data_IF_503117870203
#
_entry.id   IF_503117870203
#
_cell.length_a   1.000
_cell.length_b   1.000
_cell.length_c   1.000
_cell.angle_alpha   90.00
_cell.angle_beta   90.00
_cell.angle_gamma   90.00
#
_symmetry.space_group_name_H-M   'P 1'
#
loop_
_entity.id
_entity.type
_entity.pdbx_description
1 polymer ?
#
# COMPACT_ATOMS: atom_id res chain seq x y z
N UNK A 1 5.21 1.24 -21.99
CA UNK A 1 5.70 0.68 -23.34
C UNK A 1 5.04 0.84 -24.37
N UNK A 2 3.46 0.69 -24.21
CA UNK A 2 2.08 0.97 -25.30
C UNK A 2 2.35 2.73 -24.97
N UNK A 3 2.57 3.41 -24.10
CA UNK A 3 2.61 4.98 -24.11
C UNK A 3 3.68 5.68 -24.86
N UNK A 4 4.80 5.14 -25.39
CA UNK A 4 5.63 4.95 -26.36
C UNK A 4 5.45 4.36 -28.06
N UNK A 5 4.59 3.53 -27.56
CA UNK A 5 4.25 3.62 -29.20
C UNK A 5 3.04 4.24 -29.63
N UNK A 6 1.96 5.01 -29.14
CA UNK A 6 1.49 6.07 -29.07
C UNK A 6 2.30 7.15 -29.58
N UNK A 7 3.48 7.64 -29.16
CA UNK A 7 4.47 8.76 -28.82
C UNK A 7 4.78 8.30 -30.63
N UNK A 8 5.29 7.02 -30.77
CA UNK A 8 5.88 7.09 -32.33
C UNK A 8 5.37 7.33 -33.08
N UNK A 9 4.15 6.07 -33.27
CA UNK A 9 3.30 5.83 -34.75
C UNK A 9 1.98 5.98 -34.53
N UNK A 10 1.81 7.11 -33.45
CA UNK A 10 0.22 7.90 -33.57
C UNK A 10 -0.53 8.01 -35.32
N UNK A 11 0.38 9.02 -35.77
CA UNK A 11 0.19 9.27 -37.19
C UNK A 11 0.08 8.19 -38.53
N UNK A 12 0.47 7.14 -38.22
CA UNK A 12 0.28 5.99 -39.04
C UNK A 12 -0.36 4.64 -38.56
N UNK A 13 -1.23 4.92 -36.89
CA UNK A 13 -2.31 4.20 -36.81
C UNK A 13 -3.04 4.76 -35.73
N UNK A 14 -4.11 5.28 -36.28
CA UNK A 14 -4.80 5.83 -35.30
C UNK A 14 -5.13 5.40 -34.16
N UNK A 15 -5.42 4.23 -33.94
CA UNK A 15 -5.77 3.31 -32.84
C UNK A 15 -5.08 3.80 -31.78
N UNK A 16 -3.70 3.77 -31.82
CA UNK A 16 -2.88 3.97 -31.36
C UNK A 16 -3.22 5.29 -30.24
N UNK A 17 -4.12 6.04 -30.96
CA UNK A 17 -4.74 7.61 -30.14
C UNK A 17 -5.16 7.28 -28.90
N UNK A 18 -5.65 6.04 -28.52
CA UNK A 18 -6.14 5.93 -27.14
C UNK A 18 -5.03 5.35 -25.90
N UNK A 19 -3.65 5.17 -26.45
CA UNK A 19 -2.66 5.11 -25.22
C UNK A 19 -2.56 6.00 -24.82
N UNK A 20 -3.70 7.62 -25.87
CA UNK A 20 -2.37 8.72 -24.57
C UNK A 20 -3.57 8.81 -23.35
N UNK A 21 -4.37 8.42 -23.68
CA UNK A 21 -5.87 8.47 -22.65
C UNK A 21 -5.30 8.04 -21.10
N UNK A 22 -5.17 8.84 -20.17
CA UNK A 22 -4.40 8.07 -18.32
C UNK A 22 -5.61 6.63 -18.24
N UNK A 23 -7.25 7.39 -18.49
CA UNK A 23 -8.20 6.38 -18.30
C UNK A 23 -8.37 5.47 -18.78
N UNK A 24 -8.06 5.24 -20.28
CA UNK A 24 -7.58 3.88 -20.97
C UNK A 24 -6.56 3.18 -20.37
N UNK A 25 -5.34 3.69 -20.39
CA UNK A 25 -4.23 2.93 -20.09
C UNK A 25 -4.67 2.24 -17.95
N UNK A 26 -4.80 2.83 -17.41
CA UNK A 26 -5.72 2.95 -16.28
C UNK A 26 -6.44 1.02 -16.68
N UNK A 27 -7.38 1.54 -17.29
CA UNK A 27 -8.17 0.34 -17.35
C UNK A 27 -7.82 -0.81 -17.32
N UNK A 28 -7.07 -0.78 -18.96
CA UNK A 28 -6.08 -2.09 -19.20
C UNK A 28 -5.07 -2.16 -18.47
N UNK A 29 -4.23 -1.45 -17.56
CA UNK A 29 -3.10 -2.02 -16.60
C UNK A 29 -4.12 -3.00 -15.45
N UNK A 30 -5.46 -1.99 -14.95
CA UNK A 30 -5.85 -3.11 -14.28
C UNK A 30 -6.37 -4.73 -14.34
N UNK A 31 -6.90 -4.24 -15.75
CA UNK A 31 -7.29 -5.91 -16.43
C UNK A 31 -6.41 -6.50 -16.81
N UNK A 32 -4.83 -6.33 -17.02
CA UNK A 32 -3.78 -7.13 -17.36
C UNK A 32 -2.92 -7.39 -16.31
N UNK A 33 -3.09 -6.88 -15.49
CA UNK A 33 -2.50 -7.10 -13.67
C UNK A 33 -3.26 -8.13 -13.23
N UNK A 34 -4.81 -8.15 -13.54
CA UNK A 34 -6.03 -9.23 -12.87
C UNK A 34 -6.11 -10.23 -13.63
N UNK A 35 -5.92 -10.21 -14.96
CA UNK A 35 -5.47 -11.18 -16.02
C UNK A 35 -4.33 -12.75 -15.80
N UNK A 36 -3.09 -11.17 -15.55
CA UNK A 36 -1.84 -12.01 -15.70
C UNK A 36 -1.61 -12.74 -13.77
N UNK A 37 -2.47 -11.99 -12.78
CA UNK A 37 -3.03 -13.18 -11.55
C UNK A 37 -3.20 -14.28 -11.71
N UNK A 38 -4.42 -14.16 -12.42
CA UNK A 38 -5.41 -15.71 -13.00
C UNK A 38 -5.01 -16.48 -13.83
N UNK A 39 -3.87 -15.65 -14.55
CA UNK A 39 -2.82 -16.96 -15.24
C UNK A 39 -1.95 -17.70 -14.56
N UNK A 40 -1.01 -16.59 -13.76
CA UNK A 40 -0.57 -17.15 -13.17
C UNK A 40 -0.12 -17.89 -11.89
N UNK A 41 -0.92 -17.56 -11.12
CA UNK A 41 -1.20 -18.04 -10.04
C UNK A 41 -1.67 -19.50 -9.67
N UNK A 42 -2.10 -19.93 -10.55
CA UNK A 42 -2.20 -21.22 -10.48
C UNK A 42 -0.77 -22.13 -10.35
N UNK A 43 -0.12 -21.92 -11.21
CA UNK A 43 1.45 -21.93 -11.41
C UNK A 43 2.44 -21.70 -9.96
N UNK A 44 2.01 -20.74 -9.73
CA UNK A 44 2.56 -20.39 -8.92
C UNK A 44 2.32 -21.31 -6.80
N UNK A 45 1.18 -21.15 -7.47
CA UNK A 45 0.63 -21.96 -5.87
C UNK A 45 0.96 -23.48 -6.04
N UNK A 46 1.01 -23.47 -7.36
CA UNK A 46 1.70 -25.53 -7.51
C UNK A 46 3.22 -25.33 -6.80
N UNK A 47 3.75 -24.51 -7.44
CA UNK A 47 5.55 -24.45 -7.58
C UNK A 47 5.84 -23.92 -5.67
N UNK A 48 5.07 -23.20 -5.00
CA UNK A 48 5.38 -23.07 -3.86
C UNK A 48 4.82 -23.90 -2.52
N UNK A 49 3.54 -24.94 -3.23
CA UNK A 49 3.48 -26.37 -2.41
C UNK A 49 4.80 -27.54 -2.99
N UNK A 50 5.59 -27.23 -3.58
CA UNK A 50 6.50 -28.33 -4.11
C UNK A 50 7.55 -28.08 -3.31
N UNK A 51 7.41 -26.98 -3.69
CA UNK A 51 9.02 -25.91 -2.49
C UNK A 51 8.35 -26.64 -0.81
N UNK A 52 7.49 -27.10 -0.45
CA UNK A 52 7.16 -27.04 1.21
C UNK A 52 7.36 -25.88 1.53
N UNK A 53 6.96 -24.54 0.88
CA UNK A 53 6.83 -23.49 1.33
C UNK A 53 5.78 -23.16 1.64
N UNK A 54 5.14 -23.72 3.25
CA UNK A 54 3.55 -24.02 4.31
C UNK A 54 4.10 -22.92 5.13
N UNK A 55 3.23 -22.49 5.73
CA UNK A 55 2.94 -21.32 6.98
C UNK A 55 2.72 -22.48 8.23
N UNK A 56 3.80 -22.11 9.60
CA UNK A 56 4.01 -23.01 10.49
C UNK A 56 2.79 -21.63 11.25
N UNK A 57 1.64 -22.37 11.64
CA UNK A 57 0.38 -21.97 12.44
C UNK A 57 1.32 -21.48 13.75
N UNK A 58 1.61 -20.72 14.45
CA UNK A 58 1.42 -20.09 16.11
C UNK A 58 0.27 -21.01 16.86
N UNK A 59 0.75 -21.86 17.61
CA UNK A 59 -0.04 -22.77 18.67
C UNK A 59 -0.73 -21.52 19.67
N UNK A 60 -0.55 -20.07 20.08
CA UNK A 60 -0.79 -19.45 20.90
C UNK A 60 -2.18 -18.79 20.24
N UNK A 61 -2.81 -19.31 18.67
CA UNK A 61 -3.58 -18.80 18.12
C UNK A 61 -5.25 -19.36 18.12
N UNK A 62 -6.08 -18.88 17.44
CA UNK A 62 -7.37 -19.33 17.42
C UNK A 62 -7.07 -20.95 16.87
N UNK A 63 -8.11 -21.81 17.64
CA UNK A 63 -8.10 -23.10 17.04
C UNK A 63 -8.14 -23.46 15.59
N UNK A 64 -9.25 -22.50 14.91
CA UNK A 64 -10.13 -22.55 13.65
C UNK A 64 -8.59 -22.46 12.79
N UNK A 65 -7.43 -22.00 12.90
CA UNK A 65 -5.95 -21.72 12.38
C UNK A 65 -5.47 -22.80 12.09
N UNK A 66 -5.37 -24.09 12.88
CA UNK A 66 -4.59 -25.44 12.56
C UNK A 66 -5.41 -25.81 11.72
N UNK A 67 -6.09 -25.62 11.26
CA UNK A 67 -6.96 -26.40 9.81
C UNK A 67 -6.42 -25.64 8.69
N UNK A 68 -5.34 -24.57 8.59
CA UNK A 68 -4.67 -23.61 7.57
C UNK A 68 -3.37 -24.35 7.29
N UNK A 69 -2.40 -25.67 8.33
CA UNK A 69 -2.00 -25.74 8.41
C UNK A 69 -1.12 -26.22 7.16
N UNK A 70 0.09 -25.54 6.28
CA UNK A 70 0.34 -26.50 4.78
C UNK A 70 -0.40 -25.26 3.87
N UNK A 71 -0.90 -24.34 3.66
CA UNK A 71 -1.40 -23.27 2.68
C UNK A 71 0.17 -22.92 2.13
N UNK A 72 0.32 -22.54 1.64
CA UNK A 72 1.79 -22.01 0.80
C UNK A 72 1.84 -20.52 1.31
N UNK A 73 2.68 -19.87 1.25
CA UNK A 73 3.09 -18.37 2.21
C UNK A 73 3.64 -17.88 0.69
N UNK A 74 4.56 -16.45 0.84
CA UNK A 74 4.59 -15.38 -0.04
C UNK A 74 4.22 -15.54 -1.30
N UNK A 75 2.92 -15.52 -1.56
CA UNK A 75 1.95 -14.73 -2.53
C UNK A 75 1.97 -13.57 -2.88
N UNK A 76 2.56 -12.82 -2.24
CA UNK A 76 3.04 -11.50 -2.12
C UNK A 76 3.89 -11.27 -3.59
N UNK A 77 4.74 -12.33 -3.95
CA UNK A 77 5.32 -12.25 -5.37
C UNK A 77 4.58 -12.11 -6.49
N UNK A 78 3.33 -12.91 -6.48
CA UNK A 78 2.35 -12.78 -7.83
C UNK A 78 1.94 -11.74 -7.53
N UNK A 79 1.48 -10.90 -6.03
CA UNK A 79 1.19 -9.32 -6.42
C UNK A 79 1.82 -8.42 -6.97
N UNK A 80 3.07 -8.36 -6.20
CA UNK A 80 4.49 -7.59 -7.04
C UNK A 80 4.62 -7.70 -8.48
N UNK A 81 4.57 -9.08 -8.80
CA UNK A 81 5.12 -9.06 -10.38
C UNK A 81 3.87 -8.37 -11.06
N UNK A 82 2.74 -8.75 -10.12
CA UNK A 82 0.76 -8.47 -11.04
C UNK A 82 1.15 -7.00 -11.06
N UNK A 83 1.70 -5.96 -10.54
CA UNK A 83 2.21 -4.73 -10.52
C UNK A 83 2.49 -4.14 -11.50
N UNK A 84 3.88 -4.58 -11.09
CA UNK A 84 5.34 -4.29 -12.24
C UNK A 84 5.13 -4.45 -13.44
N UNK A 85 4.66 -5.46 -13.68
CA UNK A 85 4.45 -5.67 -15.40
C UNK A 85 3.21 -4.45 -15.93
N UNK A 86 2.48 -4.56 -14.92
CA UNK A 86 1.46 -3.78 -16.00
C UNK A 86 1.97 -2.38 -15.44
N UNK A 87 2.07 -2.30 -14.74
CA UNK A 87 3.08 -0.86 -14.70
C UNK A 87 3.57 -0.44 -15.44
N UNK A 88 4.77 -0.98 -15.93
CA UNK A 88 5.74 -1.14 -17.01
C UNK A 88 5.32 -0.54 -18.24
N UNK A 89 4.44 -1.42 -18.34
CA UNK A 89 3.78 -1.68 -20.00
C UNK A 89 3.13 -0.46 -20.25
N UNK A 90 2.08 -0.18 -19.22
CA UNK A 90 1.19 1.00 -19.74
C UNK A 90 1.36 2.28 -19.25
N UNK A 91 2.40 2.44 -18.25
CA UNK A 91 2.69 3.99 -17.59
C UNK A 91 3.76 4.42 -18.90
N UNK A 92 3.60 5.91 -18.76
CA UNK A 92 5.25 6.41 -19.03
C UNK A 92 6.02 6.67 -18.08
N UNK A 93 6.94 5.73 -18.79
CA UNK A 93 8.20 5.49 -18.26
C UNK A 93 9.28 6.48 -18.21
N UNK A 94 9.01 7.98 -18.61
CA UNK A 94 9.61 9.14 -18.32
C UNK A 94 9.30 9.76 -17.13
N UNK A 95 7.97 9.31 -16.88
CA UNK A 95 7.31 9.94 -15.10
C UNK A 95 8.68 8.96 -14.14
N UNK A 96 9.57 9.96 -13.50
CA UNK A 96 9.89 9.72 -12.20
C UNK A 96 9.46 9.28 -10.76
N UNK A 97 7.89 9.99 -10.73
CA UNK A 97 7.05 9.67 -9.55
C UNK A 97 6.50 7.57 -9.76
N UNK A 98 6.84 7.10 -11.04
CA UNK A 98 6.37 5.98 -11.41
C UNK A 98 7.45 4.74 -11.24
N UNK A 99 9.07 5.39 -11.14
CA UNK A 99 10.02 4.53 -10.61
C UNK A 99 9.87 4.77 -9.19
N UNK A 100 9.95 5.79 -8.92
CA UNK A 100 10.38 6.06 -7.75
C UNK A 100 8.59 5.18 -6.62
N UNK A 101 7.67 5.21 -7.02
CA UNK A 101 6.47 4.28 -6.09
C UNK A 101 6.90 2.86 -6.52
N UNK A 102 7.93 2.51 -7.51
CA UNK A 102 7.74 0.87 -8.16
C UNK A 102 9.27 0.29 -6.97
N UNK A 103 9.92 1.67 -6.95
CA UNK A 103 10.71 1.34 -6.14
C UNK A 103 10.71 1.03 -4.98
N UNK A 104 9.92 2.04 -4.48
CA UNK A 104 9.11 2.23 -2.73
C UNK A 104 8.58 0.15 -2.42
N UNK A 105 8.05 0.17 -3.44
CA UNK A 105 7.22 -0.91 -3.39
C UNK A 105 8.41 -2.54 -3.73
N UNK A 106 9.10 -1.99 -4.66
CA UNK A 106 10.26 -3.21 -4.68
C UNK A 106 11.08 -3.50 -3.40
N UNK A 107 10.97 -2.17 -2.91
CA UNK A 107 12.03 -2.39 -1.62
C UNK A 107 11.48 -2.63 -0.59
N UNK A 108 10.21 -2.76 -0.31
CA UNK A 108 9.58 -2.97 1.06
C UNK A 108 9.16 -4.69 0.75
N UNK A 109 8.97 -5.28 -0.64
CA UNK A 109 8.86 -6.54 -1.10
C UNK A 109 10.21 -7.39 -1.16
N UNK A 110 10.88 -6.37 -1.46
CA UNK A 110 12.55 -7.26 -0.53
C UNK A 110 12.82 -7.54 0.85
N UNK A 111 12.11 -6.54 1.81
CA UNK A 111 12.53 -6.52 3.22
C UNK A 111 11.49 -7.69 3.80
N UNK A 112 9.81 -8.10 2.92
CA UNK A 112 9.19 -8.89 2.89
C UNK A 112 9.44 -10.35 2.72
N UNK A 113 10.27 -10.55 1.59
CA UNK A 113 10.95 -11.82 0.82
C UNK A 113 11.52 -12.62 1.95
N UNK A 114 12.74 -10.91 1.99
CA UNK A 114 13.80 -11.96 3.39
C UNK A 114 13.57 -12.48 4.37
N UNK A 115 12.27 -11.75 4.99
CA UNK A 115 11.69 -12.12 6.08
C UNK A 115 10.93 -13.98 5.96
N UNK A 116 9.99 -13.92 4.66
CA UNK A 116 9.50 -14.99 4.43
C UNK A 116 10.70 -16.21 4.36
N UNK A 117 11.44 -15.68 3.83
CA UNK A 117 12.48 -16.90 2.92
C UNK A 117 13.06 -17.04 4.80
N UNK A 118 13.68 -16.32 5.28
CA UNK A 118 14.34 -17.10 6.73
C UNK A 118 12.97 -17.58 6.94
N UNK A 119 11.80 -17.61 7.26
CA UNK A 119 10.59 -18.61 8.21
C UNK A 119 10.79 -19.64 7.71
N UNK A 120 10.97 -19.71 6.15
CA UNK A 120 10.82 -21.43 5.47
C UNK A 120 12.01 -22.03 5.59
N UNK A 121 13.25 -21.55 5.29
CA UNK A 121 14.82 -21.73 5.77
C UNK A 121 14.88 -22.44 6.94
N UNK A 122 14.16 -21.67 7.81
CA UNK A 122 14.79 -22.12 9.09
C UNK A 122 13.90 -22.73 9.97
N UNK A 123 12.48 -23.57 8.95
CA UNK A 123 11.26 -24.06 9.45
C UNK A 123 10.61 -23.83 11.01
N UNK A 124 10.67 -21.96 10.93
CA UNK A 124 10.50 -21.67 12.01
C UNK A 124 9.25 -20.29 12.02
N UNK A 125 8.63 -19.64 12.92
CA UNK A 125 7.56 -18.70 12.66
C UNK A 125 8.52 -17.34 12.59
N UNK A 126 9.95 -17.92 13.39
CA UNK A 126 10.60 -16.22 13.32
C UNK A 126 11.64 -16.32 12.09
N UNK A 127 11.24 -15.11 11.34
CA UNK A 127 12.18 -14.39 10.84
C UNK A 127 12.97 -13.23 10.80
N UNK A 128 13.02 -12.39 10.03
CA UNK A 128 13.97 -11.23 10.76
C UNK A 128 13.58 -10.83 12.23
N UNK A 129 14.71 -10.72 12.94
CA UNK A 129 14.34 -9.82 14.40
C UNK A 129 13.66 -8.40 13.66
N UNK A 130 12.48 -8.27 14.69
CA UNK A 130 11.71 -6.99 14.57
C UNK A 130 12.13 -5.74 14.48
N UNK A 131 13.86 -5.53 15.01
CA UNK A 131 14.33 -4.66 15.16
C UNK A 131 15.11 -4.24 13.72
N UNK A 132 15.47 -5.47 13.14
CA UNK A 132 16.14 -5.44 11.74
C UNK A 132 15.12 -5.07 10.77
N UNK A 133 14.10 -5.87 10.66
CA UNK A 133 12.65 -5.57 9.64
C UNK A 133 12.39 -3.92 9.96
N UNK A 134 12.57 -3.20 11.08
CA UNK A 134 11.82 -2.00 11.29
C UNK A 134 13.20 -0.79 10.96
N UNK A 135 14.43 -1.37 11.52
CA UNK A 135 15.32 -0.30 10.46
C UNK A 135 15.47 -0.30 8.99
N UNK A 136 15.41 -1.75 8.75
CA UNK A 136 15.28 -1.61 6.38
C UNK A 136 14.10 -0.72 6.57
N UNK A 137 13.00 -0.32 6.94
CA UNK A 137 11.68 -0.16 6.57
C UNK A 137 11.40 1.47 6.88
N UNK A 138 12.66 2.24 7.88
CA UNK A 138 13.02 3.46 8.02
C UNK A 138 14.35 3.76 7.26
N UNK A 139 14.66 2.90 6.89
CA UNK A 139 16.12 3.36 5.83
C UNK A 139 15.23 3.45 4.46
N UNK A 140 14.81 3.01 4.47
CA UNK A 140 13.72 3.03 2.82
C UNK A 140 12.72 4.07 2.80
N UNK A 141 11.90 4.28 3.91
CA UNK A 141 11.31 5.21 3.97
C UNK A 141 12.78 6.88 3.84
N UNK A 142 13.67 6.81 4.98
CA UNK A 142 14.33 7.91 4.79
C UNK A 142 14.75 8.22 3.26
N UNK A 143 14.98 7.24 2.68
CA UNK A 143 15.39 7.47 1.02
C UNK A 143 14.97 8.08 0.21
N UNK A 144 14.02 7.66 0.74
CA UNK A 144 12.29 8.27 -0.34
C UNK A 144 12.17 9.42 0.06
N UNK A 145 12.13 9.90 1.79
CA UNK A 145 11.86 11.21 1.50
C UNK A 145 12.80 11.89 1.44
N UNK A 146 14.00 11.77 1.17
CA UNK A 146 15.42 12.38 0.74
C UNK A 146 15.20 12.76 -0.39
N UNK A 147 14.94 11.99 -1.33
CA UNK A 147 14.45 12.06 -3.02
C UNK A 147 13.16 12.85 -2.97
N UNK A 148 12.37 12.71 -2.18
CA UNK A 148 11.23 13.90 -2.32
C UNK A 148 11.48 15.60 -2.23
N UNK A 149 12.72 15.55 -0.99
CA UNK A 149 13.38 17.09 -0.90
C UNK A 149 14.23 17.23 -2.13
N UNK A 150 15.15 16.26 -2.89
CA UNK A 150 15.39 17.01 -3.71
C UNK A 150 14.89 17.00 -5.00
N UNK A 151 13.58 16.49 -5.12
CA UNK A 151 12.24 16.69 -5.80
C UNK A 151 11.67 18.20 -5.91
N UNK A 152 11.65 18.55 -4.14
CA UNK A 152 10.89 19.82 -3.62
C UNK A 152 12.24 20.85 -4.35
N UNK A 153 13.18 20.58 -4.18
CA UNK A 153 14.28 21.84 -4.15
C UNK A 153 14.59 21.99 -6.01
N UNK A 154 13.91 20.85 -7.00
CA UNK A 154 13.82 21.49 -8.15
C UNK A 154 12.54 22.00 -8.99
N UNK A 155 11.41 22.38 -7.60
CA UNK A 155 10.40 22.56 -8.25
C UNK A 155 9.31 21.42 -8.16
N UNK A 156 9.64 20.45 -8.45
CA UNK A 156 8.91 18.79 -8.88
C UNK A 156 7.92 18.38 -7.90
N UNK A 157 7.91 18.91 -6.18
CA UNK A 157 7.05 18.37 -5.55
C UNK A 157 7.39 19.39 -4.15
N UNK A 158 6.30 19.43 -3.60
CA UNK A 158 6.02 20.55 -2.16
C UNK A 158 6.33 19.63 -1.02
N UNK A 159 6.71 20.20 0.06
CA UNK A 159 6.67 19.75 1.47
C UNK A 159 5.56 20.13 1.99
N UNK A 160 4.51 20.82 1.69
CA UNK A 160 3.73 21.20 2.37
C UNK A 160 2.49 20.54 2.56
N UNK A 161 2.02 20.41 3.83
CA UNK A 161 0.59 19.57 4.01
C UNK A 161 -0.75 19.61 3.67
N UNK A 162 -1.47 19.09 3.04
CA UNK A 162 -2.74 19.39 2.97
C UNK A 162 -3.80 18.64 3.94
N UNK A 163 -4.73 19.61 4.68
CA UNK A 163 -5.47 19.42 5.60
C UNK A 163 -6.83 18.81 5.12
N UNK A 164 -6.95 18.14 4.89
CA UNK A 164 -8.87 17.79 4.82
C UNK A 164 -9.44 19.04 5.77
N UNK A 165 -10.36 19.06 5.01
CA UNK A 165 -11.54 20.53 5.40
C UNK A 165 -10.90 21.64 6.04
N UNK A 166 -9.46 22.02 5.67
CA UNK A 166 -8.71 23.36 6.08
C UNK A 166 -8.35 23.60 4.57
N UNK A 167 -8.52 24.46 3.98
CA UNK A 167 -8.75 24.88 2.26
C UNK A 167 -6.54 25.03 2.26
N UNK A 168 -7.50 26.74 3.50
CA UNK A 168 -6.09 27.47 3.35
C UNK A 168 -4.99 27.16 4.30
N UNK A 169 -5.13 26.18 5.10
CA UNK A 169 -4.17 25.81 5.68
C UNK A 169 -2.85 24.90 5.74
N UNK A 170 -1.93 24.92 5.19
CA UNK A 170 -1.09 24.70 4.11
C UNK A 170 0.37 24.57 5.01
N UNK A 171 0.63 24.30 5.97
CA UNK A 171 1.90 24.80 6.88
C UNK A 171 2.77 23.95 5.68
N UNK A 172 4.28 24.28 5.73
CA UNK A 172 5.20 23.75 5.19
C UNK A 172 6.30 22.93 6.49
N UNK A 173 6.29 21.80 6.25
CA UNK A 173 7.29 21.20 7.07
C UNK A 173 8.65 21.04 6.88
N UNK A 174 9.06 21.78 5.89
CA UNK A 174 10.51 22.47 6.07
C UNK A 174 10.59 24.05 7.07
N UNK A 175 11.41 23.61 7.79
CA UNK A 175 11.81 24.86 8.99
C UNK A 175 12.56 25.70 7.81
N UNK A 176 12.24 26.43 7.13
CA UNK A 176 13.66 27.43 6.50
C UNK A 176 14.73 28.54 7.26
N UNK A 177 14.20 28.83 8.16
CA UNK A 177 14.69 29.76 9.06
C UNK A 177 16.11 28.75 9.34
N UNK A 178 16.18 27.49 9.19
CA UNK A 178 17.16 26.90 9.16
C UNK A 178 17.89 26.40 8.36
N UNK A 179 17.51 26.96 7.07
CA UNK A 179 18.55 27.46 5.61
C UNK A 179 19.12 28.30 5.65
N UNK A 180 19.26 29.05 6.54
CA UNK A 180 20.07 30.04 7.01
C UNK A 180 22.06 30.06 6.81
N UNK A 181 22.32 28.55 7.32
CA UNK A 181 23.46 27.91 8.11
C UNK A 181 23.29 26.59 7.66
N UNK A 182 24.78 26.46 6.61
CA UNK A 182 24.88 25.05 6.46
C UNK A 182 24.83 23.53 7.28
N UNK A 183 25.40 23.86 8.23
CA UNK A 183 25.05 23.35 9.61
C UNK A 183 23.69 23.24 10.33
N UNK A 184 22.93 24.10 10.13
CA UNK A 184 21.12 23.65 10.75
C UNK A 184 20.57 23.19 9.44
N UNK A 185 20.80 22.89 8.14
CA UNK A 185 20.12 22.25 6.88
C UNK A 185 19.73 20.80 7.83
N UNK A 186 20.25 19.94 8.21
CA UNK A 186 19.42 18.46 8.82
C UNK A 186 18.55 18.48 9.46
N UNK A 187 18.21 20.03 10.47
CA UNK A 187 17.14 20.38 11.29
C UNK A 187 16.08 20.88 10.73
N UNK A 188 16.23 21.65 9.30
CA UNK A 188 15.19 22.15 8.29
C UNK A 188 14.51 20.89 8.08
N UNK A 189 15.27 19.72 7.10
CA UNK A 189 14.50 19.06 6.11
C UNK A 189 14.17 17.68 7.66
N UNK A 190 14.19 17.83 8.60
CA UNK A 190 14.10 16.62 9.62
C UNK A 190 12.17 16.67 9.81
N UNK A 191 11.92 17.57 10.54
CA UNK A 191 10.34 17.04 10.18
C UNK A 191 9.52 16.66 9.57
N UNK A 192 9.92 16.71 7.78
CA UNK A 192 9.65 16.43 6.76
C UNK A 192 9.60 14.44 6.62
N UNK A 193 11.06 14.48 6.98
CA UNK A 193 11.51 12.94 6.98
C UNK A 193 10.76 12.22 8.43
N UNK A 194 10.82 12.82 9.12
CA UNK A 194 10.26 11.81 10.81
C UNK A 194 9.05 11.55 10.16
N UNK A 195 7.83 12.78 9.59
CA UNK A 195 6.77 12.32 8.91
C UNK A 195 6.39 11.63 7.60
N UNK A 196 7.59 11.48 6.81
CA UNK A 196 7.63 10.42 5.44
C UNK A 196 7.85 8.96 6.01
N UNK A 197 8.83 9.27 7.26
CA UNK A 197 9.34 7.83 7.66
C UNK A 197 8.16 7.31 8.75
N UNK A 198 7.26 8.08 9.68
CA UNK A 198 6.22 7.67 10.13
C UNK A 198 4.75 6.85 9.49
N UNK A 199 4.74 7.50 8.03
CA UNK A 199 3.62 7.44 7.10
C UNK A 199 3.96 6.04 6.38
N UNK A 200 4.83 5.80 6.33
CA UNK A 200 5.40 4.80 5.14
C UNK A 200 5.05 3.53 6.18
N UNK A 201 6.32 3.51 7.45
CA UNK A 201 6.56 2.32 8.56
C UNK A 201 5.21 1.93 8.71
N UNK A 202 4.62 3.63 9.24
CA UNK A 202 2.94 2.80 10.16
C UNK A 202 2.34 1.98 9.27
N UNK A 203 2.05 2.52 7.69
CA UNK A 203 1.04 2.05 6.62
C UNK A 203 1.79 0.49 6.78
N UNK A 204 2.85 0.60 6.16
CA UNK A 204 3.45 -0.99 6.19
C UNK A 204 3.33 -1.87 7.18
N UNK A 205 3.18 -1.19 8.16
CA UNK A 205 3.11 -2.57 9.27
C UNK A 205 1.50 -2.78 9.59
N UNK A 206 0.98 -1.36 9.31
CA UNK A 206 -0.63 -1.44 9.79
C UNK A 206 -1.23 -2.59 8.42
N UNK A 207 -1.13 -2.60 7.45
CA UNK A 207 -1.63 -3.77 6.48
C UNK A 207 -1.11 -5.04 6.51
N UNK A 208 0.34 -4.94 7.37
CA UNK A 208 0.68 -6.48 7.87
C UNK A 208 0.13 -7.17 8.92
N UNK A 209 -0.44 -6.24 9.55
CA UNK A 209 -1.04 -6.38 11.23
C UNK A 209 -2.70 -7.19 10.43
N UNK A 210 -3.24 -6.31 9.55
CA UNK A 210 -4.15 -7.10 9.32
C UNK A 210 -4.48 -7.84 8.19
N UNK A 211 -3.12 -8.49 7.63
CA UNK A 211 -3.40 -9.93 6.93
C UNK A 211 -3.04 -11.21 7.91
N UNK A 212 -4.02 -11.01 9.07
CA UNK A 212 -4.34 -12.91 9.26
C UNK A 212 -5.42 -13.39 9.34
N UNK A 213 -6.28 -12.71 8.36
CA UNK A 213 -7.21 -13.87 8.36
C UNK A 213 -7.73 -13.88 6.36
N UNK A 214 -7.92 -14.88 5.84
CA UNK A 214 -7.94 -15.28 4.67
C UNK A 214 -8.50 -14.17 3.56
N UNK A 215 -8.17 -13.52 2.93
CA UNK A 215 -9.09 -12.23 2.11
C UNK A 215 -8.82 -11.15 2.85
N UNK A 216 -8.86 -10.78 3.97
CA UNK A 216 -9.18 -9.66 4.96
C UNK A 216 -8.50 -8.26 4.46
N UNK A 217 -6.79 -8.47 4.43
CA UNK A 217 -6.16 -7.37 4.05
C UNK A 217 -5.94 -7.10 2.32
N UNK A 218 -5.97 -7.69 1.71
CA UNK A 218 -5.93 -8.06 0.26
C UNK A 218 -7.20 -6.98 -0.24
N UNK A 219 -8.50 -7.46 0.13
CA UNK A 219 -9.83 -6.87 0.17
C UNK A 219 -9.99 -5.69 0.34
N UNK A 220 -9.26 -5.31 1.66
CA UNK A 220 -9.05 -3.69 2.00
C UNK A 220 -8.09 -3.49 1.16
N UNK A 221 -7.09 -3.53 0.64
CA UNK A 221 -5.76 -3.05 -0.40
C UNK A 221 -6.78 -2.56 -1.39
N UNK A 222 -7.50 -3.52 -2.22
CA UNK A 222 -8.34 -3.33 -3.23
C UNK A 222 -9.46 -2.03 -3.26
N UNK A 223 -9.95 -1.75 -1.75
CA UNK A 223 -11.00 -0.57 -1.38
C UNK A 223 -9.41 0.61 -1.64
N UNK A 224 -8.89 0.79 -0.86
CA UNK A 224 -8.06 1.80 -0.51
C UNK A 224 -6.99 2.15 -1.41
N UNK A 225 -7.03 0.73 -2.76
CA UNK A 225 -6.05 1.56 -3.86
C UNK A 225 -7.02 2.06 -4.75
N UNK A 226 -8.48 1.90 -4.79
CA UNK A 226 -8.84 2.27 -5.69
C UNK A 226 -9.68 3.72 -5.46
N UNK A 227 -9.63 3.96 -4.57
CA UNK A 227 -9.69 5.43 -3.75
C UNK A 227 -8.86 5.73 -4.00
N UNK A 228 -7.45 5.76 -4.06
CA UNK A 228 -6.26 6.09 -4.06
C UNK A 228 -6.03 6.62 -5.49
N UNK A 229 -7.30 5.41 -6.43
CA UNK A 229 -7.06 5.90 -8.28
C UNK A 229 -7.57 6.99 -8.88
N UNK A 230 -8.86 6.98 -7.79
CA UNK A 230 -9.41 8.62 -8.31
C UNK A 230 -8.71 9.60 -8.07
N UNK A 231 -8.40 9.56 -6.51
CA UNK A 231 -7.72 10.85 -5.88
C UNK A 231 -6.39 11.08 -6.88
N UNK A 232 -5.45 9.74 -7.54
CA UNK A 232 -4.32 10.75 -8.41
C UNK A 232 -4.85 10.80 -9.52
N UNK A 233 -6.04 10.01 -9.93
CA UNK A 233 -6.46 11.02 -11.06
C UNK A 233 -7.02 12.23 -11.20
N UNK A 234 -7.98 12.77 -10.01
CA UNK A 234 -8.23 13.92 -9.68
C UNK A 234 -6.94 14.92 -9.37
N UNK A 235 -6.01 14.57 -8.76
CA UNK A 235 -5.13 15.44 -8.71
C UNK A 235 -4.25 16.04 -9.47
N UNK A 236 -4.30 14.95 -10.39
CA UNK A 236 -3.14 15.00 -12.09
C UNK A 236 -3.49 15.77 -12.97
N UNK A 237 -5.15 15.71 -12.97
CA UNK A 237 -6.08 16.45 -14.23
C UNK A 237 -6.57 18.24 -13.91
N UNK A 238 -5.57 18.84 -14.76
CA UNK A 238 -6.40 20.26 -14.61
C UNK A 238 -7.34 20.80 -14.10
N UNK A 239 -8.39 20.18 -14.89
CA UNK A 239 -9.66 20.89 -14.70
C UNK A 239 -10.97 20.64 -13.44
N UNK A 240 -10.18 18.90 -13.18
CA UNK A 240 -10.71 18.17 -11.45
C UNK A 240 -10.36 18.68 -10.87
N UNK A 241 -9.07 18.93 -10.91
CA UNK A 241 -8.17 19.57 -9.76
C UNK A 241 -8.73 20.78 -9.55
N UNK A 242 -9.14 22.18 -10.49
CA UNK A 242 -9.14 23.53 -9.97
C UNK A 242 -10.88 23.20 -9.27
N UNK A 243 -12.03 22.74 -10.38
CA UNK A 243 -12.97 22.41 -9.75
C UNK A 243 -13.64 21.72 -8.06
N UNK A 244 -12.47 20.86 -7.55
CA UNK A 244 -12.27 20.51 -6.37
C UNK A 244 -11.74 21.38 -5.46
N UNK A 245 -10.93 22.17 -6.17
CA UNK A 245 -9.45 23.21 -5.21
C UNK A 245 -8.67 22.34 -4.51
N UNK A 246 -8.35 21.48 -5.56
CA UNK A 246 -6.81 20.83 -5.05
C UNK A 246 -5.81 21.33 -5.57
N UNK A 247 -4.33 20.78 -4.98
CA UNK A 247 -3.38 21.13 -5.32
C UNK A 247 -3.55 20.62 -6.82
N UNK A 248 -3.11 21.04 -8.02
CA UNK A 248 -2.80 20.52 -9.00
C UNK A 248 -1.07 20.16 -9.27
N UNK A 249 -1.16 18.99 -9.77
CA UNK A 249 -0.14 18.10 -9.70
C UNK A 249 0.28 17.06 -11.09
N UNK A 250 0.59 17.48 -12.24
CA UNK A 250 0.86 16.82 -12.90
C UNK A 250 1.07 16.31 -13.51
N UNK A 251 2.16 15.78 -13.11
CA UNK A 251 2.84 14.12 -13.18
C UNK A 251 2.47 13.27 -12.44
N UNK A 252 1.14 13.53 -11.32
CA UNK A 252 0.99 12.51 -10.43
C UNK A 252 0.19 11.82 -11.02
N UNK A 253 -0.87 12.16 -12.41
CA UNK A 253 -1.34 11.69 -13.09
C UNK A 253 -1.18 10.03 -13.74
N UNK A 254 -0.42 9.63 -13.38
CA UNK A 254 0.49 8.65 -14.23
C UNK A 254 0.62 7.68 -13.26
N UNK A 255 0.44 7.62 -11.34
CA UNK A 255 0.51 7.10 -10.47
C UNK A 255 -0.91 6.35 -10.65
N UNK A 256 -2.07 7.06 -11.50
CA UNK A 256 -3.08 6.51 -11.72
C UNK A 256 -3.10 4.91 -12.20
N UNK A 257 -2.36 4.61 -12.93
CA UNK A 257 -2.02 3.31 -13.70
C UNK A 257 -1.66 2.44 -12.69
N UNK A 258 -0.45 3.10 -12.03
CA UNK A 258 0.00 1.78 -10.84
C UNK A 258 -0.55 2.13 -9.52
N UNK A 259 -1.81 2.87 -9.49
CA UNK A 259 -3.00 2.01 -8.48
C UNK A 259 -4.13 1.43 -9.17
N UNK A 260 -4.22 1.47 -9.95
CA UNK A 260 -4.90 0.43 -11.32
C UNK A 260 -4.62 -0.93 -11.76
N UNK A 261 -3.02 -0.67 -11.53
CA UNK A 261 -2.72 -1.99 -11.22
C UNK A 261 -2.52 -3.00 -9.99
N UNK A 262 -2.21 -2.21 -9.11
CA UNK A 262 -2.59 -2.68 -7.57
C UNK A 262 -3.63 -2.88 -7.60
N UNK A 263 -4.98 -2.19 -7.89
CA UNK A 263 -6.32 -3.15 -7.62
C UNK A 263 -6.55 -4.24 -8.48
N UNK A 264 -6.06 -4.34 -9.84
CA UNK A 264 -6.26 -5.77 -10.81
C UNK A 264 -5.77 -6.67 -9.70
N UNK A 265 -4.12 -6.07 -9.97
CA UNK A 265 -3.41 -7.52 -8.97
C UNK A 265 -4.11 -7.92 -7.45
N UNK A 266 -4.38 -7.01 -6.78
CA UNK A 266 -4.97 -7.40 -5.41
C UNK A 266 -6.40 -7.95 -6.10
N UNK A 267 -7.20 -8.13 -7.30
CA UNK A 267 -8.23 -8.79 -7.47
C UNK A 267 -8.29 -10.29 -7.44
N UNK A 268 -7.01 -9.51 -8.28
CA UNK A 268 -6.42 -11.13 -9.32
C UNK A 268 -5.93 -12.04 -8.07
N UNK A 269 -4.94 -11.99 -7.09
CA UNK A 269 -4.80 -12.34 -6.08
C UNK A 269 -5.83 -12.81 -4.88
N UNK A 270 -6.87 -11.99 -4.74
CA UNK A 270 -8.60 -12.43 -3.61
C UNK A 270 -8.92 -13.64 -4.41
N UNK A 271 -8.58 -13.76 -5.44
CA UNK A 271 -9.58 -15.19 -5.95
C UNK A 271 -9.03 -16.42 -5.80
N UNK A 272 -7.67 -16.38 -4.86
CA UNK A 272 -6.55 -17.99 -4.54
C UNK A 272 -6.70 -16.92 -2.78
N UNK A 273 -6.70 -15.98 -2.58
CA UNK A 273 -6.89 -15.51 -1.03
C UNK A 273 -8.05 -15.67 0.04
N UNK A 274 -9.47 -15.55 -0.90
CA UNK A 274 -10.87 -15.72 -0.09
C UNK A 274 -10.49 -17.14 0.34
N UNK A 275 -11.30 -16.72 1.91
CA UNK A 275 -12.08 -17.81 2.13
C UNK A 275 -12.61 -19.03 1.49
N UNK A 276 -11.75 -19.77 2.08
CA UNK A 276 -11.09 -20.84 2.70
C UNK A 276 -9.59 -20.64 1.63
N UNK A 277 -8.63 -19.58 1.73
CA UNK A 277 -7.66 -19.40 1.43
C UNK A 277 -6.56 -21.06 0.70
N UNK A 278 -6.18 -20.78 -0.31
CA UNK A 278 -5.17 -21.30 -1.64
C UNK A 278 -3.64 -21.27 -1.47
N UNK A 279 -3.71 -19.79 -1.02
CA UNK A 279 -2.30 -19.07 -0.79
C UNK A 279 -2.13 -18.19 0.27
N UNK A 280 -1.33 -17.46 1.11
CA UNK A 280 -1.24 -16.48 2.06
C UNK A 280 -0.67 -15.41 1.33
N UNK A 281 -0.50 -14.46 1.35
CA UNK A 281 0.03 -13.45 1.09
C UNK A 281 1.19 -13.05 1.83
N UNK A 282 1.71 -13.53 2.65
CA UNK A 282 2.88 -13.01 2.99
C UNK A 282 3.47 -11.83 3.41
N UNK A 283 4.77 -11.75 4.66
CA UNK A 283 5.04 -9.85 4.30
C UNK A 283 5.78 -9.24 3.41
N UNK A 284 6.07 -10.13 2.16
CA UNK A 284 6.38 -9.91 0.79
C UNK A 284 5.12 -8.95 -0.21
N UNK A 285 3.62 -9.63 0.75
CA UNK A 285 2.81 -9.16 -0.05
C UNK A 285 2.45 -7.57 0.92
N UNK A 286 2.11 -8.09 2.14
CA UNK A 286 1.70 -7.07 2.92
C UNK A 286 2.12 -5.70 3.29
N UNK A 287 4.07 -5.67 3.28
CA UNK A 287 4.47 -4.88 3.44
C UNK A 287 4.51 -3.74 2.15
N UNK A 288 4.75 -4.52 1.44
CA UNK A 288 4.83 -3.86 -0.25
C UNK A 288 3.58 -2.99 -0.31
N UNK A 289 2.34 -3.25 -0.38
CA UNK A 289 1.05 -2.95 -0.57
C UNK A 289 0.82 -1.89 0.12
N UNK A 290 1.53 -1.77 1.81
CA UNK A 290 1.48 -0.59 2.52
C UNK A 290 2.06 0.53 2.34
N UNK A 291 3.54 0.06 1.91
CA UNK A 291 4.83 1.31 1.81
C UNK A 291 4.35 1.71 -0.14
N UNK A 292 3.55 1.12 -0.77
CA UNK A 292 3.32 1.43 -1.42
C UNK A 292 2.04 2.53 -1.89
N UNK A 293 0.95 2.01 -0.93
CA UNK A 293 -0.46 2.90 -0.57
C UNK A 293 0.29 4.24 -0.15
N UNK A 294 1.40 4.20 0.62
CA UNK A 294 1.80 5.45 1.84
C UNK A 294 2.64 6.29 0.68
N UNK A 295 3.26 5.78 0.17
CA UNK A 295 4.02 6.23 -1.50
C UNK A 295 3.66 7.42 -2.07
N UNK A 296 2.14 6.78 -2.58
CA UNK A 296 1.55 7.21 -3.25
C UNK A 296 0.61 8.30 -2.85
N UNK A 297 0.29 8.01 -1.74
CA UNK A 297 -0.37 9.24 -0.50
C UNK A 297 0.07 10.46 -0.64
N UNK A 298 1.49 9.87 -0.03
CA UNK A 298 2.93 10.91 0.13
C UNK A 298 2.82 12.10 -1.19
N UNK A 299 2.84 11.25 -2.46
CA UNK A 299 3.04 11.89 -3.41
C UNK A 299 2.28 12.75 -4.21
N UNK A 300 1.02 12.53 -3.89
CA UNK A 300 -0.13 12.84 -4.33
C UNK A 300 -0.88 13.97 -3.24
N UNK A 301 -0.59 14.20 -1.89
CA UNK A 301 -0.22 15.16 -1.08
C UNK A 301 -1.61 14.86 -0.07
N UNK A 302 -1.88 13.57 0.25
CA UNK A 302 -2.94 12.85 0.56
C UNK A 302 -2.78 12.09 2.23
N UNK A 303 -1.71 12.31 2.41
CA UNK A 303 -1.41 11.86 3.63
C UNK A 303 -2.26 11.80 4.97
N UNK A 304 -2.60 13.03 5.13
CA UNK A 304 -3.57 13.18 6.37
C UNK A 304 -5.17 12.33 5.78
N UNK A 305 -5.20 12.21 4.85
CA UNK A 305 -6.11 11.42 3.74
C UNK A 305 -6.15 9.91 4.40
N UNK A 306 -4.94 9.80 4.25
CA UNK A 306 -4.54 7.83 4.55
C UNK A 306 -5.18 7.21 5.55
N UNK A 307 -5.11 7.90 6.87
CA UNK A 307 -5.65 7.28 8.07
C UNK A 307 -7.35 6.95 7.63
N UNK A 308 -8.06 7.68 6.92
CA UNK A 308 -9.63 7.46 6.67
C UNK A 308 -9.43 6.13 5.24
N UNK A 309 -8.50 6.56 4.26
CA UNK A 309 -8.70 5.62 3.08
C UNK A 309 -8.73 4.53 3.39
N UNK A 310 -7.28 4.25 4.49
CA UNK A 310 -6.91 3.04 5.23
C UNK A 310 -7.56 3.07 6.82
N UNK A 311 -8.63 3.03 7.05
CA UNK A 311 -9.52 3.08 8.23
C UNK A 311 -9.21 1.98 8.91
N UNK A 312 -9.48 1.06 8.17
CA UNK A 312 -9.46 -0.75 8.81
C UNK A 312 -8.31 -0.88 9.38
N UNK A 313 -7.27 -0.97 8.44
CA UNK A 313 -5.71 -1.20 8.75
C UNK A 313 -5.51 0.19 9.72
N UNK A 314 -5.75 1.26 10.25
CA UNK A 314 -5.49 2.36 11.25
C UNK A 314 -5.90 1.20 12.56
N UNK A 315 -7.45 0.98 12.77
CA UNK A 315 -8.16 0.38 13.72
C UNK A 315 -7.91 -0.71 14.02
N UNK A 316 -6.91 -1.51 13.10
CA UNK A 316 -6.31 -3.11 13.35
C UNK A 316 -4.87 -2.35 14.27
N UNK A 317 -4.16 -1.74 14.09
CA UNK A 317 -2.75 -1.24 14.04
C UNK A 317 -3.15 -0.84 15.91
N UNK A 318 -4.16 0.22 16.11
CA UNK A 318 -4.16 0.83 16.71
C UNK A 318 -4.80 0.10 18.40
N UNK A 319 -5.31 -0.95 17.64
CA UNK A 319 -6.18 -2.15 18.46
C UNK A 319 -4.61 -2.87 19.24
N UNK A 320 -3.81 -3.33 18.51
CA UNK A 320 -2.40 -3.59 19.16
C UNK A 320 -1.79 -3.15 19.90
N UNK A 321 -1.61 -1.17 19.76
CA UNK A 321 -1.02 -0.87 20.15
C UNK A 321 -1.72 -0.44 21.34
N UNK A 322 -3.05 -0.35 21.86
CA UNK A 322 -3.88 -0.30 22.85
C UNK A 322 -3.60 -1.04 23.70
N UNK A 323 -3.83 -2.36 23.14
CA UNK A 323 -3.58 -3.79 23.95
C UNK A 323 -2.31 -3.81 24.36
N UNK A 324 -0.69 -3.89 24.11
CA UNK A 324 0.21 -3.38 24.44
C UNK A 324 0.23 -2.52 25.54
N UNK A 325 -0.17 -1.02 25.32
CA UNK A 325 0.04 -0.39 26.31
C UNK A 325 -0.56 -0.60 27.50
N UNK A 326 -1.79 -1.15 27.36
CA UNK A 326 -2.45 -1.55 28.51
C UNK A 326 -2.33 -2.85 29.17
N UNK A 327 -1.61 -3.49 28.95
CA UNK A 327 -0.95 -4.64 29.07
C UNK A 327 -0.26 -4.50 30.02
N UNK A 328 1.46 -3.34 29.50
CA UNK A 328 2.15 -2.98 30.22
C UNK A 328 2.08 -2.17 31.27
N UNK A 329 1.04 -1.27 31.35
CA UNK A 329 1.10 -0.29 32.04
C UNK A 329 0.07 -0.58 33.49
N UNK A 330 -0.55 -1.99 32.97
CA UNK A 330 -2.32 -1.83 34.10
C UNK A 330 -2.12 -3.50 34.40
N UNK A 331 -1.34 -4.34 33.53
CA UNK A 331 -1.20 -5.75 33.76
C UNK A 331 -2.94 -6.36 32.94
N UNK A 332 -2.88 -5.68 32.40
CA UNK A 332 -4.40 -6.07 31.70
C UNK A 332 -4.82 -5.86 30.53
N UNK A 333 -5.73 -6.66 29.63
CA UNK A 333 -5.96 -6.81 28.14
C UNK A 333 -7.18 -5.93 28.26
N UNK A 334 -7.61 -5.12 26.99
CA UNK A 334 -8.42 -4.49 26.54
C UNK A 334 -9.62 -5.58 25.26
N UNK A 335 -8.99 -5.79 24.86
CA UNK A 335 -9.24 -7.18 23.73
C UNK A 335 -9.18 -8.41 24.36
N UNK A 336 -9.89 -8.79 24.01
CA UNK A 336 -9.45 -10.75 24.30
C UNK A 336 -8.46 -11.32 23.21
N UNK A 337 -8.61 -10.70 22.34
CA UNK A 337 -7.15 -10.76 21.44
C UNK A 337 -6.75 -9.44 20.80
N UNK A 338 -5.31 -9.49 20.12
CA UNK A 338 -5.12 -7.88 19.21
C UNK A 338 -4.31 -8.50 18.27
N UNK A 339 -4.47 -8.13 17.27
CA UNK A 339 -5.44 -7.20 16.52
C UNK A 339 -6.73 -7.55 16.58
N UNK A 340 -7.49 -6.59 16.10
CA UNK A 340 -8.77 -7.18 16.84
C UNK A 340 -10.06 -7.93 16.26
N UNK A 341 -9.62 -8.21 14.80
CA UNK A 341 -9.90 -8.93 14.14
C UNK A 341 -10.48 -10.43 15.02
N UNK A 342 -9.02 -11.30 15.63
CA UNK A 342 -8.81 -11.90 16.37
C UNK A 342 -10.01 -12.10 17.42
N UNK A 343 -10.77 -10.98 18.33
CA UNK A 343 -11.31 -10.11 19.23
C UNK A 343 -12.53 -10.33 19.17
N UNK A 344 -13.36 -10.28 18.00
CA UNK A 344 -14.68 -10.86 17.25
C UNK A 344 -14.48 -12.44 17.05
N UNK A 345 -13.06 -13.08 16.05
CA UNK A 345 -13.54 -14.86 16.10
C UNK A 345 -13.50 -15.03 17.67
N UNK A 346 -13.11 -14.75 18.80
CA UNK A 346 -13.41 -15.32 19.89
C UNK A 346 -14.43 -14.79 20.77
N UNK A 347 -14.89 -13.78 19.85
CA UNK A 347 -16.51 -13.70 20.30
C UNK A 347 -17.39 -14.17 19.69
N UNK A 348 -16.72 -15.35 19.27
CA UNK A 348 -17.84 -16.49 18.14
C UNK A 348 -18.06 -16.08 16.50
N UNK A 349 -17.63 -15.02 16.30
CA UNK A 349 -17.87 -14.71 15.06
C UNK A 349 -17.82 -15.39 13.85
N UNK A 350 -18.06 -16.23 12.85
CA UNK A 350 -17.57 -17.31 11.61
C UNK A 350 -16.57 -16.07 10.98
N UNK A 351 -15.35 -15.95 10.62
CA UNK A 351 -14.33 -15.80 9.81
C UNK A 351 -14.49 -15.01 8.67
N UNK A 352 -15.60 -15.97 7.44
CA UNK A 352 -15.91 -14.62 6.89
C UNK A 352 -17.15 -13.50 6.88
N UNK A 353 -17.61 -13.84 7.99
CA UNK A 353 -18.58 -12.86 8.57
C UNK A 353 -17.83 -11.27 9.33
N UNK A 354 -16.71 -11.93 9.57
CA UNK A 354 -15.75 -10.87 9.99
C UNK A 354 -14.84 -9.81 9.30
N UNK A 355 -14.53 -11.05 8.06
CA UNK A 355 -14.13 -10.18 6.56
C UNK A 355 -14.98 -9.45 5.60
N UNK A 356 -16.26 -9.83 5.43
CA UNK A 356 -17.47 -8.96 5.21
C UNK A 356 -17.77 -7.82 5.96
N UNK A 357 -17.65 -7.66 7.42
CA UNK A 357 -18.16 -6.69 7.66
C UNK A 357 -16.72 -5.92 7.66
N UNK A 358 -15.56 -6.11 7.67
CA UNK A 358 -14.52 -5.26 7.73
C UNK A 358 -14.38 -4.36 5.98
N UNK A 359 -14.59 -4.98 5.10
CA UNK A 359 -14.43 -4.84 3.97
C UNK A 359 -15.95 -3.75 3.64
N UNK A 360 -17.08 -4.04 4.07
CA UNK A 360 -17.74 -2.94 4.16
C UNK A 360 -17.46 -1.57 5.06
N UNK A 361 -17.18 -2.06 6.21
CA UNK A 361 -16.36 -0.73 6.91
C UNK A 361 -15.73 -0.45 6.30
N UNK A 362 -14.51 -0.90 5.80
CA UNK A 362 -13.44 -0.13 4.48
C UNK A 362 -13.62 0.25 3.26
N UNK A 363 -14.87 0.41 3.09
CA UNK A 363 -15.64 0.91 2.17
C UNK A 363 -16.31 2.12 2.54
N UNK A 364 -17.17 2.08 3.51
CA UNK A 364 -17.37 3.56 4.22
C UNK A 364 -16.67 4.38 4.66
N UNK A 365 -14.71 3.89 5.13
CA UNK A 365 -13.92 4.51 5.12
C UNK A 365 -13.91 5.39 3.96
N UNK A 366 -13.42 4.51 3.12
CA UNK A 366 -12.70 5.17 1.41
C UNK A 366 -14.22 6.41 0.98
N UNK A 367 -15.32 5.96 1.16
CA UNK A 367 -16.08 6.93 0.40
C UNK A 367 -16.24 8.09 1.58
N UNK A 368 -16.43 8.22 2.83
CA UNK A 368 -15.82 9.18 3.47
C UNK A 368 -14.54 9.93 3.40
N UNK A 369 -13.46 9.71 3.05
CA UNK A 369 -12.42 9.72 2.37
C UNK A 369 -12.63 10.68 1.42
N UNK A 370 -13.11 10.09 0.15
CA UNK A 370 -13.80 10.84 -1.20
C UNK A 370 -14.96 11.68 -0.98
N UNK A 371 -15.67 11.70 0.21
CA UNK A 371 -16.56 13.09 0.38
C UNK A 371 -16.09 14.11 0.56
N UNK A 372 -14.52 14.26 0.84
CA UNK A 372 -13.52 15.41 1.77
C UNK A 372 -12.97 15.88 0.47
N UNK A 373 -13.31 15.59 -0.93
CA UNK A 373 -12.60 15.85 -2.10
C UNK A 373 -13.41 17.61 -2.46
N UNK A 374 -14.82 17.54 -1.92
CA UNK A 374 -15.75 19.10 -2.20
C UNK A 374 -16.08 19.54 -0.62
N UNK A 375 -15.69 18.97 0.08
CA UNK A 375 -15.84 20.05 1.78
C UNK A 375 -14.68 20.40 1.75
N UNK A 376 -13.51 20.68 1.34
CA UNK A 376 -12.38 21.55 0.67
C UNK A 376 -12.21 22.86 0.79
#
# INVERSE_FOLDING_TARGET
MFYYLYIKFHNQFHFLNLFRYITFRTAYASLTALLLSLAVGPWLVRVLKEFQIGQYVREDGPKSHLSKAGTPTMGGVLINLCIFVPTLLWSDLGNVFVWLVLGVAAAFAGIGFWDDYQKVRQRKNLGLTGRTKFLLQILVSFVFGVVLILFSARGFYSTTLTFPFFKRFRPDLLITGFLSRVWTYPFAFLPFLLFVVLILVGCSNAVNLTDGLDGLAIGCVVIAASALTVLTYVTGHAVLSEYLDLEHLPRVGELTIFCGSMVGSSLGFLWYNAYPAEIFMGDVGSLALGGAIAAVAVIIKQELLLPFIGGIFVIEALSVIIQVVSFKLRGKRVFRMAPIHHHFELEGWKESKVIARFWIAALVFALFALTTLKLR
#
